data_IF_928574034783
#
_entry.id   IF_928574034783
#
_cell.length_a   1.000
_cell.length_b   1.000
_cell.length_c   1.000
_cell.angle_alpha   90.00
_cell.angle_beta   90.00
_cell.angle_gamma   90.00
#
_symmetry.space_group_name_H-M   'P 1'
#
loop_
_entity.id
_entity.type
_entity.pdbx_description
1 polymer ?
#
# COMPACT_ATOMS: atom_id res chain seq x y z
N UNK A 1 -46.04 -0.57 -21.99
CA UNK A 1 -44.77 -0.77 -22.59
C UNK A 1 -44.77 -2.00 -23.24
N UNK A 2 -44.73 -2.79 -24.21
CA UNK A 2 -44.71 -4.50 -24.59
C UNK A 2 -43.91 -4.59 -24.30
N UNK A 3 -42.11 -3.64 -24.47
CA UNK A 3 -40.93 -4.64 -24.27
C UNK A 3 -40.36 -4.12 -23.35
N UNK A 4 -41.40 -4.03 -21.80
CA UNK A 4 -40.76 -3.92 -20.61
C UNK A 4 -41.60 -5.48 -19.58
N UNK A 5 -42.81 -5.90 -20.69
CA UNK A 5 -42.56 -7.40 -20.09
C UNK A 5 -41.82 -7.96 -20.19
N UNK A 6 -41.66 -8.87 -19.17
CA UNK A 6 -40.10 -9.77 -18.90
C UNK A 6 -39.10 -9.07 -18.33
N UNK A 7 -38.76 -7.91 -17.52
CA UNK A 7 -37.62 -7.33 -17.05
C UNK A 7 -38.19 -8.09 -15.78
N UNK A 8 -37.59 -8.54 -15.12
CA UNK A 8 -36.99 -9.40 -13.57
C UNK A 8 -36.37 -8.34 -13.41
N UNK A 9 -36.06 -6.75 -11.96
CA UNK A 9 -35.50 -6.37 -11.39
C UNK A 9 -34.74 -6.85 -10.08
N UNK A 10 -35.43 -8.27 -9.66
CA UNK A 10 -35.26 -9.02 -8.42
C UNK A 10 -33.88 -8.81 -7.58
N UNK A 11 -32.67 -8.75 -8.83
CA UNK A 11 -31.59 -8.79 -8.61
C UNK A 11 -30.88 -7.25 -7.91
N UNK A 12 -32.02 -6.43 -9.01
CA UNK A 12 -31.30 -4.81 -8.56
C UNK A 12 -31.66 -4.16 -7.64
N UNK A 13 -32.81 -4.78 -7.12
CA UNK A 13 -33.66 -4.27 -5.66
C UNK A 13 -33.61 -5.08 -4.66
N UNK A 14 -32.75 -6.65 -4.96
CA UNK A 14 -32.33 -7.05 -3.76
C UNK A 14 -31.37 -6.61 -2.56
N UNK A 15 -32.18 -6.45 -1.12
CA UNK A 15 -31.43 -5.79 -0.28
C UNK A 15 -31.06 -7.08 0.72
N UNK A 16 -29.94 -6.86 0.95
CA UNK A 16 -29.29 -8.54 1.71
C UNK A 16 -30.06 -8.24 3.16
N UNK A 17 -30.33 -9.25 3.72
CA UNK A 17 -30.77 -9.27 5.06
C UNK A 17 -29.55 -8.45 5.92
N UNK A 18 -29.48 -8.14 6.59
CA UNK A 18 -28.39 -7.02 7.68
C UNK A 18 -29.03 -5.82 8.32
N UNK A 19 -28.53 -6.04 9.45
CA UNK A 19 -28.04 -4.94 10.64
C UNK A 19 -28.25 -3.29 10.37
N UNK A 20 -29.05 -2.60 10.79
CA UNK A 20 -28.48 -0.97 10.15
C UNK A 20 -27.18 -0.59 10.03
N UNK A 21 -26.18 -1.12 11.03
CA UNK A 21 -24.73 -0.58 11.09
C UNK A 21 -24.34 -1.20 9.80
N UNK A 22 -24.38 -2.40 9.18
CA UNK A 22 -24.02 -3.19 8.12
C UNK A 22 -23.75 -2.90 6.61
N UNK A 23 -25.53 -2.05 6.97
CA UNK A 23 -25.94 -1.30 5.26
C UNK A 23 -25.07 -0.35 4.76
N UNK A 24 -24.57 0.33 6.12
CA UNK A 24 -23.41 1.29 5.49
C UNK A 24 -22.43 1.36 5.82
N UNK A 25 -21.39 2.12 5.06
CA UNK A 25 -19.83 1.96 5.16
C UNK A 25 -19.90 2.58 6.68
N UNK A 26 -19.54 1.43 7.53
CA UNK A 26 -19.22 2.07 8.87
C UNK A 26 -17.81 1.54 9.51
N UNK A 27 -17.10 0.45 8.80
CA UNK A 27 -15.80 0.62 8.71
C UNK A 27 -14.87 0.59 7.54
N UNK A 28 -13.42 1.32 8.24
CA UNK A 28 -12.39 1.28 7.22
C UNK A 28 -11.95 0.16 6.90
N UNK A 29 -11.30 -0.33 5.60
CA UNK A 29 -10.63 -1.18 5.53
C UNK A 29 -9.21 -1.28 5.97
N UNK A 30 -8.92 -2.62 6.92
CA UNK A 30 -8.01 -2.80 7.63
C UNK A 30 -6.69 -3.51 6.47
N UNK A 31 -6.18 -2.88 6.06
CA UNK A 31 -4.59 -3.61 5.55
C UNK A 31 -3.39 -4.13 5.99
N UNK A 32 -3.51 -5.04 5.71
CA UNK A 32 -2.14 -6.16 6.42
C UNK A 32 -0.63 -5.62 6.17
N UNK A 33 -0.22 -4.69 6.26
CA UNK A 33 0.76 -3.77 5.86
C UNK A 33 1.57 -3.16 7.52
N UNK A 34 1.25 -4.03 8.47
CA UNK A 34 1.91 -3.47 9.66
C UNK A 34 3.14 -4.21 9.87
N UNK A 35 3.33 -4.97 9.70
CA UNK A 35 4.74 -5.93 9.49
C UNK A 35 5.41 -5.86 8.39
N UNK A 36 5.29 -5.30 7.26
CA UNK A 36 6.28 -5.46 5.86
C UNK A 36 7.60 -4.94 6.34
N UNK A 37 8.48 -5.40 5.39
CA UNK A 37 9.91 -5.16 5.74
C UNK A 37 9.90 -3.62 5.52
N UNK A 38 9.36 -3.07 4.55
CA UNK A 38 9.22 -1.38 4.00
C UNK A 38 8.98 -0.70 4.99
N UNK A 39 8.54 -0.94 6.31
CA UNK A 39 8.34 -0.15 7.53
C UNK A 39 9.57 -0.26 8.07
N UNK A 40 10.68 -1.03 8.21
CA UNK A 40 11.84 -0.84 8.88
C UNK A 40 12.48 -0.72 7.51
N UNK A 41 12.44 -0.38 6.40
CA UNK A 41 12.84 0.08 5.56
C UNK A 41 13.04 1.83 5.57
N UNK A 42 11.37 2.28 5.76
CA UNK A 42 11.23 3.58 5.92
C UNK A 42 11.89 4.24 7.02
N UNK A 43 11.97 3.45 8.25
CA UNK A 43 12.43 3.84 9.65
C UNK A 43 14.24 3.84 9.58
N UNK A 44 15.25 3.16 8.79
CA UNK A 44 16.56 3.05 8.40
C UNK A 44 16.79 4.32 7.38
N UNK A 45 15.43 4.54 6.69
CA UNK A 45 15.95 5.95 5.21
C UNK A 45 15.24 7.24 6.26
N UNK A 46 15.19 7.25 7.24
CA UNK A 46 14.30 8.61 7.67
C UNK A 46 15.72 9.94 7.83
N UNK A 47 17.19 9.25 8.11
CA UNK A 47 17.83 10.67 7.84
C UNK A 47 17.93 10.94 6.31
N UNK A 48 17.80 10.09 5.10
CA UNK A 48 17.20 10.39 3.75
C UNK A 48 16.15 11.03 3.50
N UNK A 49 15.30 11.01 4.29
CA UNK A 49 14.41 11.26 4.00
C UNK A 49 13.83 12.93 4.88
N UNK A 50 14.20 12.82 6.06
CA UNK A 50 14.36 14.69 6.74
C UNK A 50 14.96 14.86 6.60
N UNK A 51 17.03 14.64 6.12
CA UNK A 51 17.99 15.66 6.08
C UNK A 51 18.79 15.40 4.40
N UNK A 52 18.39 14.39 4.16
CA UNK A 52 18.74 14.44 2.34
C UNK A 52 20.51 13.65 2.51
N UNK A 53 20.73 13.20 3.67
CA UNK A 53 22.01 12.60 4.24
C UNK A 53 22.11 11.28 3.32
N UNK A 54 22.55 10.82 2.55
CA UNK A 54 23.05 9.42 1.86
C UNK A 54 23.03 8.29 3.25
N UNK A 55 22.64 7.43 2.65
CA UNK A 55 21.88 6.10 3.58
C UNK A 55 22.56 4.41 2.99
N UNK A 56 23.38 4.01 3.55
CA UNK A 56 22.64 2.58 3.07
C UNK A 56 22.75 1.68 4.30
N UNK A 57 21.76 0.91 3.69
CA UNK A 57 20.63 -0.17 4.64
C UNK A 57 21.02 -1.64 4.15
N UNK A 58 21.67 -2.27 4.98
CA UNK A 58 21.81 -3.78 4.68
C UNK A 58 20.95 -4.41 5.68
N UNK A 59 20.07 -5.35 4.18
CA UNK A 59 18.72 -6.16 5.23
C UNK A 59 19.00 -7.76 4.85
N UNK A 60 17.97 -8.65 5.46
CA UNK A 60 17.93 -10.03 4.95
C UNK A 60 16.63 -9.80 4.34
N UNK A 61 16.61 -10.58 2.75
CA UNK A 61 14.81 -10.85 2.39
C UNK A 61 14.76 -11.97 2.21
N UNK A 62 12.80 -12.33 2.16
CA UNK A 62 12.48 -13.70 2.02
C UNK A 62 11.58 -13.24 0.76
N UNK A 63 11.45 -14.55 0.10
CA UNK A 63 10.07 -14.86 -0.84
C UNK A 63 8.62 -14.24 -0.08
N UNK A 64 8.05 -13.87 1.00
CA UNK A 64 7.26 -13.45 1.53
C UNK A 64 7.11 -11.92 1.55
N UNK A 65 8.18 -11.37 1.33
CA UNK A 65 8.50 -9.88 1.48
C UNK A 65 8.47 -9.35 0.32
N UNK A 66 7.11 -9.17 -0.36
CA UNK A 66 6.50 -9.05 -1.36
C UNK A 66 6.45 -7.45 -1.73
N UNK A 67 6.66 -7.04 -3.12
CA UNK A 67 6.89 -5.67 -3.09
C UNK A 67 7.46 -4.78 -2.53
N UNK A 68 8.66 -5.48 -1.83
CA UNK A 68 10.31 -4.91 -1.39
C UNK A 68 10.22 -3.21 -1.90
N UNK A 69 10.18 -2.01 -1.42
CA UNK A 69 10.71 -0.70 -1.26
C UNK A 69 9.03 0.50 -2.02
N UNK A 70 8.27 -0.49 -2.38
CA UNK A 70 6.87 0.61 -2.81
C UNK A 70 6.48 1.51 -1.82
N UNK A 71 6.64 1.17 -0.69
CA UNK A 71 5.71 1.99 0.28
C UNK A 71 7.49 3.33 0.81
N UNK A 72 8.39 2.90 0.58
CA UNK A 72 9.21 3.37 1.07
C UNK A 72 9.44 5.01 -0.46
N UNK A 73 9.75 4.12 -1.31
CA UNK A 73 9.41 4.90 -2.91
C UNK A 73 7.97 5.74 -2.73
N UNK A 74 6.90 5.67 -2.05
CA UNK A 74 5.80 6.17 -1.90
C UNK A 74 6.14 7.52 -0.74
N UNK A 75 7.09 7.08 0.53
CA UNK A 75 7.34 8.48 1.01
C UNK A 75 8.14 9.07 0.37
N UNK A 76 9.39 8.87 -0.65
CA UNK A 76 10.46 10.01 -1.19
C UNK A 76 9.05 10.15 -2.46
N UNK A 77 7.93 9.94 -3.01
CA UNK A 77 7.31 10.43 -3.71
C UNK A 77 6.48 11.64 -3.35
N UNK A 78 5.83 11.25 -1.79
CA UNK A 78 5.28 12.50 -0.91
C UNK A 78 6.08 13.06 -0.64
N UNK A 79 6.74 13.44 0.00
CA UNK A 79 7.92 14.17 0.51
C UNK A 79 8.28 15.23 -1.04
N UNK A 80 8.98 14.65 -2.13
CA UNK A 80 10.30 15.45 -2.92
C UNK A 80 9.35 15.21 -3.78
N UNK A 81 7.85 14.76 -3.98
CA UNK A 81 7.42 15.09 -5.85
C UNK A 81 8.33 14.39 -6.74
N UNK A 82 7.89 14.82 -8.14
CA UNK A 82 8.93 14.88 -9.24
C UNK A 82 10.59 15.07 -9.34
N UNK A 83 11.18 15.90 -8.24
CA UNK A 83 12.39 16.31 -8.38
C UNK A 83 12.80 15.17 -6.84
N UNK A 84 12.43 14.20 -6.65
CA UNK A 84 12.79 13.77 -5.94
C UNK A 84 14.43 13.46 -4.87
N UNK A 85 14.60 12.38 -4.18
CA UNK A 85 15.94 12.69 -3.99
C UNK A 85 17.25 13.15 -4.95
N UNK A 86 18.31 13.27 -4.60
CA UNK A 86 19.54 12.70 -5.35
C UNK A 86 19.93 11.53 -5.47
N UNK A 87 20.37 10.97 -6.94
CA UNK A 87 20.86 9.40 -7.01
C UNK A 87 22.05 9.35 -5.83
N UNK A 88 22.17 7.91 -5.57
CA UNK A 88 22.57 7.23 -3.72
C UNK A 88 22.24 8.14 -3.00
N UNK A 89 21.21 8.39 -2.59
CA UNK A 89 20.78 9.51 -1.16
C UNK A 89 19.85 7.99 -0.26
N UNK A 90 19.24 6.89 -1.01
CA UNK A 90 19.25 6.22 -0.70
C UNK A 90 19.86 4.40 -1.11
N UNK A 91 20.72 3.74 -0.71
CA UNK A 91 21.14 2.36 -1.30
C UNK A 91 20.92 1.25 -0.08
N UNK A 92 19.91 0.38 -0.85
CA UNK A 92 19.42 -0.89 -0.23
C UNK A 92 20.09 -2.30 -0.72
N UNK A 93 20.58 -3.28 -0.10
CA UNK A 93 21.82 -3.88 -0.31
C UNK A 93 21.10 -5.22 0.32
N UNK A 94 20.26 -6.29 -0.62
CA UNK A 94 19.41 -7.35 -0.11
C UNK A 94 19.86 -8.50 -0.30
N UNK A 95 19.81 -9.45 0.81
CA UNK A 95 20.41 -10.67 0.93
C UNK A 95 19.41 -11.82 1.10
N UNK A 96 18.97 -12.78 -0.37
CA UNK A 96 18.27 -13.72 -0.02
C UNK A 96 17.12 -14.23 -1.13
N UNK A 97 16.24 -14.31 -1.08
CA UNK A 97 15.18 -14.17 -2.05
C UNK A 97 14.02 -13.36 -1.94
N UNK A 98 14.22 -12.90 -2.92
CA UNK A 98 12.91 -11.32 -3.05
C UNK A 98 11.50 -12.07 -3.84
N UNK A 99 10.42 -11.53 -3.37
CA UNK A 99 9.17 -12.17 -3.66
C UNK A 99 8.50 -10.97 -4.45
#
# INVERSE_FOLDING_TARGET
>A
HWKARGLDFSKMFFKPDAPHEAVHWTERQKHPIDDVLDRKLIELAKPALEARQPVSIELPIRNVDRSTGAMLSGEVAKRFKHKGLREDTISVKLTGTAG
#
